data_IF_217533392015
#
_entry.id   IF_217533392015
#
_cell.length_a   1.000
_cell.length_b   1.000
_cell.length_c   1.000
_cell.angle_alpha   90.00
_cell.angle_beta   90.00
_cell.angle_gamma   90.00
#
_symmetry.space_group_name_H-M   'P 1'
#
loop_
_entity.id
_entity.type
_entity.pdbx_description
1 polymer ?
#
# COMPACT_ATOMS: atom_id res chain seq x y z
N UNK A 1 6.94 -33.26 14.67
CA UNK A 1 8.52 -32.50 15.11
C UNK A 1 8.41 -31.41 15.75
N UNK A 2 8.93 -31.22 16.72
CA UNK A 2 8.97 -30.36 17.87
C UNK A 2 9.99 -28.92 17.63
N UNK A 3 11.08 -29.62 17.71
CA UNK A 3 12.28 -28.73 17.48
C UNK A 3 11.68 -27.85 15.44
N UNK A 4 11.56 -28.84 14.67
CA UNK A 4 11.54 -28.00 13.32
C UNK A 4 10.15 -27.28 13.34
N UNK A 5 8.99 -27.66 13.98
CA UNK A 5 7.95 -26.63 14.61
C UNK A 5 8.44 -25.30 14.84
N UNK A 6 9.32 -25.07 15.89
CA UNK A 6 10.02 -24.09 16.26
C UNK A 6 11.02 -22.98 15.20
N UNK A 7 11.53 -23.87 14.67
CA UNK A 7 12.58 -23.47 13.42
C UNK A 7 11.60 -22.49 12.56
N UNK A 8 10.62 -23.29 12.23
CA UNK A 8 9.79 -22.71 11.16
C UNK A 8 9.27 -21.53 11.49
N UNK A 9 8.44 -21.82 12.71
CA UNK A 9 8.13 -20.51 13.14
C UNK A 9 8.95 -19.16 13.43
N UNK A 10 9.97 -19.09 13.82
CA UNK A 10 10.84 -18.42 13.55
C UNK A 10 11.23 -17.70 12.43
N UNK A 11 11.57 -18.64 11.44
CA UNK A 11 11.66 -18.28 10.15
C UNK A 11 10.83 -17.64 9.08
N UNK A 12 9.59 -18.58 9.28
CA UNK A 12 8.14 -17.80 8.80
C UNK A 12 7.83 -16.20 8.70
N UNK A 13 7.65 -16.54 10.03
CA UNK A 13 7.81 -15.33 10.82
C UNK A 13 8.21 -13.76 10.29
N UNK A 14 9.52 -14.05 9.82
CA UNK A 14 10.12 -13.00 9.75
C UNK A 14 10.17 -12.57 8.13
N UNK A 15 9.53 -13.41 7.73
CA UNK A 15 9.07 -13.16 6.22
C UNK A 15 7.88 -12.79 5.58
N UNK A 16 7.22 -13.70 6.79
CA UNK A 16 5.63 -12.69 6.85
C UNK A 16 5.39 -11.72 7.36
N UNK A 17 6.14 -10.62 8.18
CA UNK A 17 6.39 -9.51 8.77
C UNK A 17 7.04 -8.28 8.12
N UNK A 18 7.91 -9.14 6.96
CA UNK A 18 8.48 -8.42 6.21
C UNK A 18 7.66 -7.68 5.17
N UNK A 19 6.83 -8.00 4.66
CA UNK A 19 6.11 -7.46 3.59
C UNK A 19 4.66 -5.76 4.46
N UNK A 20 4.19 -6.46 5.13
CA UNK A 20 3.18 -5.60 6.14
C UNK A 20 4.42 -4.57 7.04
N UNK A 21 5.14 -4.53 7.29
CA UNK A 21 6.38 -3.71 7.17
C UNK A 21 6.28 -2.92 6.39
N UNK A 22 7.25 -3.15 4.98
CA UNK A 22 7.39 -2.28 4.22
C UNK A 22 6.92 -1.28 3.83
N UNK A 23 4.94 -1.88 3.53
CA UNK A 23 3.91 -1.30 3.26
C UNK A 23 4.05 0.26 4.00
N UNK A 24 3.99 -0.35 5.71
CA UNK A 24 3.72 0.36 6.75
C UNK A 24 4.82 1.68 6.33
N UNK A 25 6.23 1.68 6.05
CA UNK A 25 7.66 2.23 5.65
C UNK A 25 7.21 3.21 4.84
N UNK A 26 6.93 2.51 3.43
CA UNK A 26 6.77 2.99 2.29
C UNK A 26 5.40 4.03 2.63
N UNK A 27 4.27 3.95 3.07
CA UNK A 27 3.32 4.99 3.83
C UNK A 27 3.49 6.00 4.48
N UNK A 28 4.64 5.63 5.03
CA UNK A 28 5.37 6.60 6.13
C UNK A 28 6.48 7.52 5.43
N UNK A 29 6.92 7.26 4.26
CA UNK A 29 7.87 8.27 3.36
C UNK A 29 7.19 9.55 3.46
N UNK A 30 6.07 9.45 3.33
CA UNK A 30 5.55 10.95 2.97
C UNK A 30 5.53 12.07 3.99
N UNK A 31 5.38 11.06 5.23
CA UNK A 31 5.48 11.83 6.74
C UNK A 31 6.85 12.20 7.16
N UNK A 32 7.71 11.11 6.62
CA UNK A 32 9.23 11.19 7.28
C UNK A 32 10.17 12.46 6.48
N UNK A 33 10.14 12.01 4.70
CA UNK A 33 10.70 12.95 4.40
C UNK A 33 10.36 13.51 3.10
N UNK A 34 8.92 13.70 2.08
CA UNK A 34 8.86 14.61 1.33
C UNK A 34 7.87 15.50 1.85
N UNK A 35 6.86 15.81 2.94
CA UNK A 35 6.44 17.20 3.34
C UNK A 35 7.61 17.90 4.07
N UNK A 36 9.17 17.96 4.63
CA UNK A 36 9.70 18.68 5.09
C UNK A 36 9.23 18.38 6.64
N UNK A 37 8.17 17.37 7.30
CA UNK A 37 8.35 17.42 8.47
C UNK A 37 9.28 16.78 9.79
N UNK A 38 10.31 18.22 10.27
CA UNK A 38 10.85 17.62 11.20
C UNK A 38 10.68 17.10 12.45
N UNK A 39 10.02 15.86 12.43
CA UNK A 39 9.92 15.08 13.09
C UNK A 39 10.83 14.15 14.04
N UNK A 40 11.18 14.20 15.24
CA UNK A 40 12.44 13.45 15.30
C UNK A 40 11.78 11.60 15.32
N UNK A 41 12.95 11.01 15.01
CA UNK A 41 12.48 9.57 14.87
C UNK A 41 11.43 9.10 16.26
N UNK A 42 12.01 9.58 17.26
CA UNK A 42 10.96 9.13 18.25
C UNK A 42 9.38 9.17 18.12
N UNK A 43 9.43 10.73 17.50
CA UNK A 43 7.77 11.20 17.59
C UNK A 43 6.99 10.41 16.05
N UNK A 44 8.34 9.67 15.38
CA UNK A 44 7.67 9.29 13.79
C UNK A 44 6.67 7.48 14.45
N UNK A 45 8.04 6.96 15.24
CA UNK A 45 7.63 6.07 15.76
C UNK A 45 6.41 5.75 16.39
N UNK A 46 6.17 7.17 17.43
CA UNK A 46 5.24 6.94 18.36
C UNK A 46 3.79 7.13 17.70
N UNK A 47 3.89 8.23 16.32
CA UNK A 47 2.66 8.74 15.74
C UNK A 47 2.47 6.73 14.70
N UNK A 48 3.51 6.38 14.17
CA UNK A 48 3.17 5.04 13.23
C UNK A 48 2.45 4.31 14.41
N UNK A 49 2.85 4.35 15.59
CA UNK A 49 2.23 3.24 16.92
C UNK A 49 0.65 3.67 16.75
N UNK A 50 0.47 4.68 16.99
CA UNK A 50 -1.17 5.29 17.15
C UNK A 50 -1.78 5.60 15.89
N UNK A 51 -1.28 5.08 14.73
CA UNK A 51 -2.00 5.22 13.62
C UNK A 51 -2.63 3.87 13.23
N UNK A 52 -1.67 3.08 13.77
CA UNK A 52 -1.94 1.19 13.76
C UNK A 52 -2.78 0.72 14.93
N UNK A 53 -2.90 1.65 15.89
CA UNK A 53 -3.82 1.38 17.28
C UNK A 53 -5.83 1.51 16.75
N UNK A 54 -5.41 3.18 16.01
CA UNK A 54 -6.61 3.70 15.30
C UNK A 54 -6.88 3.25 14.18
N UNK A 55 -6.60 2.65 13.54
CA UNK A 55 -6.62 1.90 12.00
C UNK A 55 -7.18 0.39 13.03
N UNK A 56 -6.74 -0.22 13.65
CA UNK A 56 -7.15 -1.64 14.15
C UNK A 56 -8.54 -1.69 15.23
N UNK A 57 -8.88 -0.05 15.81
CA UNK A 57 -9.68 -0.18 16.10
C UNK A 57 -11.15 0.72 14.84
N UNK A 58 -10.65 0.99 14.38
CA UNK A 58 -11.54 1.58 13.38
C UNK A 58 -12.27 -0.10 12.47
N UNK A 59 -11.39 -0.83 11.76
CA UNK A 59 -11.65 -1.92 11.27
C UNK A 59 -12.50 -3.02 12.36
N UNK A 60 -12.08 -2.88 13.73
CA UNK A 60 -13.24 -3.80 15.05
C UNK A 60 -14.53 -2.87 15.12
N UNK A 61 -14.67 -1.94 15.10
CA UNK A 61 -16.15 -1.13 14.95
C UNK A 61 -17.19 -1.37 13.87
N UNK A 62 -15.94 -1.56 12.64
CA UNK A 62 -17.05 -1.99 11.10
C UNK A 62 -17.94 -3.49 11.35
N UNK A 63 -18.96 -2.90 10.83
CA UNK A 63 -19.75 -4.40 10.51
C UNK A 63 -19.39 -5.36 9.39
N UNK A 64 -19.68 -6.29 9.15
CA UNK A 64 -19.24 -7.10 8.03
C UNK A 64 -19.42 -6.14 6.82
N UNK A 65 -20.72 -5.97 6.54
CA UNK A 65 -21.23 -5.34 5.26
C UNK A 65 -20.45 -4.31 5.29
N UNK A 66 -20.34 -3.24 5.75
CA UNK A 66 -19.29 -2.00 5.66
C UNK A 66 -17.98 -2.22 5.32
N UNK A 67 -17.62 -3.46 6.06
CA UNK A 67 -16.22 -3.71 4.98
C UNK A 67 -15.83 -4.16 3.59
N UNK A 68 -17.05 -5.27 3.38
CA UNK A 68 -17.21 -5.54 1.93
C UNK A 68 -17.45 -4.31 1.45
N UNK A 69 -18.47 -3.69 1.48
CA UNK A 69 -18.52 -2.20 0.81
C UNK A 69 -17.00 -1.22 0.46
N UNK A 70 -16.64 -0.87 1.65
CA UNK A 70 -15.29 -0.34 1.86
C UNK A 70 -14.70 -0.81 0.90
N UNK A 71 -13.94 -2.83 0.47
CA UNK A 71 -13.39 -3.03 -0.49
C UNK A 71 -13.77 -2.87 -1.88
N UNK A 72 -15.06 -2.82 -1.75
CA UNK A 72 -15.60 -2.92 -3.20
C UNK A 72 -15.50 -1.22 -3.88
N UNK A 73 -15.52 -0.30 -3.15
CA UNK A 73 -14.99 0.92 -3.03
C UNK A 73 -13.66 1.20 -3.90
N UNK A 74 -13.07 0.38 -3.00
CA UNK A 74 -11.26 0.49 -2.85
C UNK A 74 -11.02 -0.36 -4.35
N UNK A 75 -11.52 -1.03 -5.01
CA UNK A 75 -11.37 -2.08 -6.25
C UNK A 75 -11.86 -1.20 -7.04
N UNK A 76 -13.04 -0.51 -7.11
CA UNK A 76 -13.29 0.58 -8.27
C UNK A 76 -11.93 1.92 -8.10
N UNK A 77 -11.78 1.72 -7.19
CA UNK A 77 -10.58 2.79 -7.51
C UNK A 77 -9.15 2.32 -8.10
N UNK A 78 -8.72 1.12 -7.83
CA UNK A 78 -7.48 0.58 -8.07
C UNK A 78 -7.95 0.50 -9.93
N UNK A 79 -9.56 -0.05 -10.19
CA UNK A 79 -9.39 -0.27 -11.63
C UNK A 79 -9.34 0.74 -12.08
N UNK A 80 -9.82 1.93 -11.74
CA UNK A 80 -9.71 3.46 -12.30
C UNK A 80 -8.54 3.88 -12.51
N UNK A 81 -7.94 4.00 -11.62
CA UNK A 81 -6.53 4.05 -11.71
C UNK A 81 -5.56 3.18 -12.49
N UNK A 82 -5.83 1.97 -13.17
CA UNK A 82 -5.17 0.75 -14.25
C UNK A 82 -5.59 2.03 -14.99
N UNK A 83 -6.80 1.55 -15.33
CA UNK A 83 -7.55 2.70 -16.35
C UNK A 83 -7.03 3.74 -16.86
N UNK A 84 -6.57 4.66 -16.15
CA UNK A 84 -5.73 5.37 -16.55
C UNK A 84 -4.30 5.47 -17.26
N UNK A 85 -2.75 4.37 -16.69
CA UNK A 85 -2.34 3.83 -17.00
C UNK A 85 -2.18 3.33 -18.67
N UNK A 86 -3.89 2.37 -18.96
CA UNK A 86 -3.32 1.95 -20.42
C UNK A 86 -3.95 3.06 -21.13
N UNK A 87 -4.20 4.12 -20.46
CA UNK A 87 -4.90 5.06 -21.88
C UNK A 87 -3.88 6.04 -22.14
N UNK A 88 -2.84 6.46 -21.30
CA UNK A 88 -1.52 7.49 -21.35
C UNK A 88 -0.44 6.42 -22.86
N UNK A 89 -0.24 5.28 -22.34
CA UNK A 89 0.31 4.15 -23.32
C UNK A 89 0.04 4.16 -24.65
N UNK A 90 -1.28 3.65 -24.78
CA UNK A 90 -1.88 3.77 -26.21
C UNK A 90 -2.16 5.17 -27.03
N UNK A 91 -2.19 6.36 -26.34
CA UNK A 91 -2.46 7.71 -26.57
C UNK A 91 -0.80 8.04 -26.94
N UNK A 92 0.48 7.41 -26.73
CA UNK A 92 1.73 7.69 -27.35
C UNK A 92 1.89 7.04 -29.02
N UNK A 93 1.44 5.59 -28.60
CA UNK A 93 1.54 5.04 -29.80
C UNK A 93 0.81 5.13 -31.02
N UNK A 94 -0.71 5.32 -30.65
CA UNK A 94 -1.59 6.06 -31.73
C UNK A 94 -0.98 7.43 -32.45
N UNK A 95 0.12 8.23 -31.86
CA UNK A 95 0.37 9.49 -31.84
C UNK A 95 2.05 9.16 -32.96
N UNK A 96 2.64 8.43 -32.32
CA UNK A 96 3.76 7.83 -33.21
C UNK A 96 2.92 7.04 -34.61
N UNK A 97 2.26 6.29 -34.51
CA UNK A 97 2.07 5.64 -36.05
C UNK A 97 1.63 6.63 -36.59
N UNK A 98 0.18 7.95 -36.50
CA UNK A 98 0.34 9.17 -37.22
C UNK A 98 1.01 9.60 -37.85
N UNK A 99 2.14 10.01 -37.23
CA UNK A 99 3.73 10.80 -37.51
C UNK A 99 4.72 10.14 -38.38
N UNK A 100 4.57 8.33 -38.77
CA UNK A 100 4.97 8.01 -39.67
C UNK A 100 4.45 7.62 -40.89
N UNK A 101 2.92 7.92 -41.03
CA UNK A 101 1.95 8.09 -41.95
C UNK A 101 1.90 9.27 -42.74
N UNK A 102 2.85 10.00 -42.54
CA UNK A 102 2.68 11.34 -43.14
C UNK A 102 4.22 12.11 -43.55
N UNK A 103 5.14 10.87 -43.61
CA UNK A 103 6.43 11.29 -43.89
C UNK A 103 6.94 10.82 -45.29
#
# INVERSE_FOLDING_TARGET
YPQLSLMAMDYLAIQGSATPVERVWSSAADTNSKKRNRLSPDHLAALQHLKAIYRRQRSRKMSHLEREKQKEERLKLIDMEVWQDDIGDNLELFSAELELDLA
#
